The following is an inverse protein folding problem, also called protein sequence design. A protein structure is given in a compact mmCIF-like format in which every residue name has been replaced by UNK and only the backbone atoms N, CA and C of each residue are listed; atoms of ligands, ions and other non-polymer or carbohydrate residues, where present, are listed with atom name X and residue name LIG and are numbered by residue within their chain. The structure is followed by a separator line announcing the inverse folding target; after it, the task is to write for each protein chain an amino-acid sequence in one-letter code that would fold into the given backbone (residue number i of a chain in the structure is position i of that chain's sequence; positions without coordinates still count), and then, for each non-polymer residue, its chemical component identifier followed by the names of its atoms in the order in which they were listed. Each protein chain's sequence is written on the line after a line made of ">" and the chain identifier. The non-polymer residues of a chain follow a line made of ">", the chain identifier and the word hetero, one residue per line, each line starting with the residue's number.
data_IF_090790138514
#
_entry.id   IF_090790138514
#
_cell.length_a   1.000
_cell.length_b   1.000
_cell.length_c   1.000
_cell.angle_alpha   90.00
_cell.angle_beta   90.00
_cell.angle_gamma   90.00
#
_symmetry.space_group_name_H-M   'P 1'
#
loop_
_entity.id
_entity.type
_entity.pdbx_description
1 polymer ?
#
# COMPACT_ATOMS: atom_id res chain seq x y z
N UNK A 1 10.58 -20.26 -94.97
CA UNK A 1 9.50 -19.86 -93.69
C UNK A 1 9.98 -19.59 -92.79
N UNK A 2 10.14 -18.41 -92.17
CA UNK A 2 10.43 -18.36 -90.61
C UNK A 2 9.28 -17.78 -90.03
N UNK A 3 8.74 -17.93 -89.39
CA UNK A 3 7.75 -17.54 -88.03
C UNK A 3 8.48 -16.80 -86.96
N UNK A 4 8.05 -15.58 -87.14
CA UNK A 4 8.65 -14.38 -85.98
C UNK A 4 7.53 -14.84 -84.67
N UNK A 5 7.65 -15.32 -83.66
CA UNK A 5 7.06 -15.53 -82.15
C UNK A 5 7.22 -14.02 -81.63
N UNK A 6 6.18 -13.12 -81.33
CA UNK A 6 5.93 -11.88 -80.41
C UNK A 6 5.90 -12.40 -79.26
N UNK A 7 6.77 -12.19 -78.04
CA UNK A 7 6.50 -12.43 -77.13
C UNK A 7 6.07 -10.97 -76.72
N UNK A 8 4.90 -10.68 -75.90
CA UNK A 8 4.14 -9.92 -75.07
C UNK A 8 4.48 -9.93 -73.96
N UNK A 9 5.21 -8.81 -73.79
CA UNK A 9 5.73 -8.13 -71.92
C UNK A 9 4.69 -8.06 -71.14
N UNK A 10 4.03 -9.04 -70.51
CA UNK A 10 3.62 -8.55 -69.38
C UNK A 10 3.73 -7.49 -67.98
N UNK A 11 3.52 -6.35 -68.07
CA UNK A 11 4.03 -5.41 -67.32
C UNK A 11 3.10 -5.44 -66.43
N UNK A 12 3.22 -6.33 -65.16
CA UNK A 12 2.49 -6.45 -63.91
C UNK A 12 2.38 -5.09 -63.39
N UNK A 13 1.86 -3.79 -63.70
CA UNK A 13 1.35 -2.63 -63.04
C UNK A 13 0.63 -2.75 -61.18
N UNK A 14 2.12 -3.06 -60.58
CA UNK A 14 2.20 -2.91 -59.12
C UNK A 14 1.33 -1.64 -58.58
N UNK A 15 0.00 -1.94 -58.21
CA UNK A 15 -0.86 -1.03 -57.82
C UNK A 15 -0.58 -0.28 -56.58
N UNK A 16 -0.01 1.34 -56.83
CA UNK A 16 0.31 1.71 -55.38
C UNK A 16 -1.33 2.01 -54.91
N UNK A 17 -1.32 1.21 -53.94
CA UNK A 17 -2.53 1.38 -53.07
C UNK A 17 -2.41 2.78 -52.29
N UNK A 18 -3.10 3.62 -52.72
CA UNK A 18 -3.35 5.04 -52.25
C UNK A 18 -3.19 5.01 -50.45
N UNK A 19 -2.24 5.21 -50.37
CA UNK A 19 -2.60 5.66 -48.70
C UNK A 19 -3.79 6.58 -48.65
N UNK A 20 -4.81 6.60 -47.77
CA UNK A 20 -5.59 7.28 -47.51
C UNK A 20 -4.92 8.69 -47.20
N UNK A 21 -5.92 9.74 -47.50
CA UNK A 21 -5.06 10.94 -46.53
C UNK A 21 -6.09 11.37 -45.52
N UNK A 22 -5.30 11.05 -44.44
CA UNK A 22 -6.05 10.40 -42.52
C UNK A 22 -4.98 9.56 -41.84
N UNK A 23 -3.78 9.60 -42.05
CA UNK A 23 -3.03 8.29 -41.18
C UNK A 23 -2.09 9.91 -41.09
N UNK A 24 -1.94 10.81 -40.98
CA UNK A 24 -0.87 11.37 -40.13
C UNK A 24 -0.36 10.65 -38.75
N UNK A 25 0.60 10.83 -38.41
CA UNK A 25 0.75 10.09 -37.22
C UNK A 25 0.79 11.00 -36.02
N UNK A 26 -0.77 10.59 -35.40
CA UNK A 26 -1.52 11.36 -34.09
C UNK A 26 -0.40 11.73 -33.31
N UNK A 27 0.06 13.34 -33.14
CA UNK A 27 1.28 13.14 -32.25
C UNK A 27 0.95 13.09 -30.90
N UNK A 28 2.30 12.42 -29.96
CA UNK A 28 2.45 11.76 -28.68
C UNK A 28 1.53 12.97 -27.76
N UNK A 29 -0.01 12.68 -27.42
CA UNK A 29 -0.12 14.01 -27.01
C UNK A 29 -0.69 13.39 -25.61
N UNK A 30 0.04 13.48 -24.37
CA UNK A 30 -0.38 13.06 -22.88
C UNK A 30 -1.59 13.05 -22.66
N UNK A 31 -2.04 12.19 -21.93
CA UNK A 31 -3.23 12.67 -20.88
C UNK A 31 -2.89 13.25 -19.36
N UNK A 32 -3.13 15.11 -19.57
CA UNK A 32 -1.98 15.96 -18.76
C UNK A 32 -2.95 15.66 -17.77
N UNK A 33 -4.88 14.68 -17.55
CA UNK A 33 -5.93 14.95 -16.62
C UNK A 33 -5.18 13.27 -15.89
N UNK A 34 -5.01 12.67 -16.56
CA UNK A 34 -4.59 11.09 -15.76
C UNK A 34 -3.00 11.62 -15.34
N UNK A 35 -1.94 12.28 -16.19
CA UNK A 35 -0.90 12.77 -15.63
C UNK A 35 -0.77 13.79 -14.69
N UNK A 36 -1.55 14.75 -14.23
CA UNK A 36 -2.01 15.38 -13.30
C UNK A 36 -2.44 15.03 -12.03
N UNK A 37 -3.86 14.45 -12.14
CA UNK A 37 -4.06 13.60 -11.20
C UNK A 37 -2.74 12.24 -10.17
N UNK A 38 -1.99 11.82 -11.47
CA UNK A 38 -1.16 10.54 -10.67
C UNK A 38 -0.43 11.59 -10.34
N UNK A 39 0.21 12.89 -10.40
CA UNK A 39 0.94 13.95 -9.94
C UNK A 39 0.82 14.12 -8.42
N UNK A 40 -0.22 14.54 -8.42
CA UNK A 40 -1.03 14.92 -7.35
C UNK A 40 -0.72 13.88 -5.76
N UNK A 41 -1.44 12.50 -6.74
CA UNK A 41 -1.47 11.29 -5.70
C UNK A 41 -0.23 10.90 -5.25
N UNK A 42 0.52 11.23 -6.34
CA UNK A 42 2.35 10.46 -5.98
C UNK A 42 2.56 12.14 -4.79
N UNK A 43 2.16 13.25 -4.87
CA UNK A 43 2.73 14.57 -3.91
C UNK A 43 2.37 14.13 -2.58
N UNK A 44 1.20 13.88 -2.66
CA UNK A 44 0.28 12.79 -1.32
C UNK A 44 0.79 11.89 -0.70
N UNK A 45 1.30 10.78 -1.40
CA UNK A 45 1.85 9.60 -0.74
C UNK A 45 3.31 9.51 -0.50
N UNK A 46 4.09 11.05 -1.06
CA UNK A 46 5.44 11.72 -0.45
C UNK A 46 5.70 12.18 0.38
N UNK A 47 4.21 12.85 0.86
CA UNK A 47 4.10 13.85 2.23
C UNK A 47 3.72 12.91 3.24
N UNK A 48 3.28 11.87 3.25
CA UNK A 48 2.38 10.78 4.16
C UNK A 48 4.16 10.14 4.61
N UNK A 49 4.81 10.04 3.62
CA UNK A 49 6.45 9.13 3.62
C UNK A 49 7.27 10.07 4.27
N UNK A 50 7.34 10.77 3.89
CA UNK A 50 8.39 12.20 4.91
C UNK A 50 7.89 12.93 5.82
N UNK A 51 6.42 13.03 6.21
CA UNK A 51 6.12 13.29 7.68
C UNK A 51 6.04 11.72 8.23
N UNK A 52 6.23 10.93 8.01
CA UNK A 52 6.94 9.78 9.17
C UNK A 52 8.17 9.94 9.74
N UNK A 53 8.86 10.63 8.89
CA UNK A 53 10.24 10.57 9.00
C UNK A 53 10.64 12.31 10.01
N UNK A 54 9.76 12.79 9.62
CA UNK A 54 9.94 14.28 10.14
C UNK A 54 9.24 14.29 11.43
N UNK A 55 9.72 14.34 12.52
CA UNK A 55 9.09 14.41 13.50
C UNK A 55 8.47 15.85 13.85
N UNK A 56 7.74 15.72 13.56
CA UNK A 56 6.76 17.47 13.67
C UNK A 56 5.54 17.50 12.33
N UNK A 57 4.23 17.43 13.10
CA UNK A 57 3.12 17.32 12.50
C UNK A 57 2.92 17.97 11.28
N UNK A 58 2.91 17.94 9.83
CA UNK A 58 2.87 19.03 9.13
C UNK A 58 1.45 18.89 8.59
N UNK A 59 0.27 19.59 9.37
CA UNK A 59 -0.62 20.31 9.82
C UNK A 59 -1.88 18.64 8.96
N UNK A 60 -1.47 18.29 8.34
CA UNK A 60 -2.91 16.91 7.69
C UNK A 60 -2.91 15.97 8.61
N UNK A 61 -2.15 15.35 9.16
CA UNK A 61 -2.06 14.16 10.41
C UNK A 61 -1.80 14.76 11.57
N UNK A 62 -2.79 15.40 12.31
CA UNK A 62 -2.69 15.91 13.89
C UNK A 62 -2.22 14.69 14.56
N UNK A 63 -1.20 15.55 15.94
CA UNK A 63 -0.24 14.59 16.18
C UNK A 63 -1.45 13.74 17.57
N UNK A 64 -1.30 12.59 17.56
CA UNK A 64 -2.42 11.95 18.43
C UNK A 64 -3.23 11.08 17.70
N UNK A 65 -3.59 11.40 16.31
CA UNK A 65 -4.47 11.34 15.31
C UNK A 65 -4.38 9.67 14.96
N UNK A 66 -4.91 9.42 14.15
CA UNK A 66 -6.14 8.05 13.00
C UNK A 66 -4.78 7.71 12.19
N UNK A 67 -4.17 9.11 12.16
CA UNK A 67 -2.90 8.65 10.62
C UNK A 67 -1.65 7.96 12.35
N UNK A 68 -1.44 8.67 13.21
CA UNK A 68 -0.40 7.71 13.96
C UNK A 68 -0.59 6.54 14.30
N UNK A 69 -1.93 6.01 14.71
CA UNK A 69 -2.00 4.70 14.72
C UNK A 69 -1.82 3.45 13.62
N UNK A 70 -2.53 4.35 12.10
CA UNK A 70 -2.45 3.51 11.05
C UNK A 70 -0.87 3.34 11.03
N UNK A 71 0.25 4.63 11.16
CA UNK A 71 1.56 4.50 10.77
C UNK A 71 2.73 3.32 11.85
N UNK A 72 1.88 3.40 13.70
CA UNK A 72 2.35 2.45 14.46
C UNK A 72 1.37 0.98 13.56
N UNK A 73 1.20 0.93 13.30
CA UNK A 73 0.60 -0.50 12.62
C UNK A 73 1.30 -1.39 11.45
N UNK A 74 0.76 -3.08 11.45
CA UNK A 74 1.41 -3.81 10.66
C UNK A 74 1.58 -3.60 8.91
N UNK A 75 0.13 -2.54 8.85
CA UNK A 75 -0.02 -2.33 7.33
C UNK A 75 0.23 -1.10 7.29
N UNK A 76 0.96 -0.05 7.66
CA UNK A 76 1.95 0.90 7.49
C UNK A 76 3.42 0.73 6.33
N UNK A 77 3.62 -0.75 6.74
CA UNK A 77 5.03 -1.24 6.04
C UNK A 77 4.54 -2.20 5.26
N UNK A 78 5.28 -2.42 3.87
CA UNK A 78 5.28 -3.54 2.75
C UNK A 78 6.43 -3.99 2.43
N UNK A 79 7.44 -5.04 2.64
CA UNK A 79 8.57 -5.32 2.60
C UNK A 79 9.47 -3.99 2.95
N UNK A 80 9.20 -4.06 4.11
CA UNK A 80 9.91 -3.03 5.15
C UNK A 80 10.26 -1.64 4.71
N UNK A 81 9.53 -1.54 3.68
CA UNK A 81 9.29 0.09 3.28
C UNK A 81 8.12 0.25 3.28
N UNK A 82 8.04 1.96 4.05
CA UNK A 82 6.34 2.56 4.19
C UNK A 82 5.86 2.86 2.79
N UNK A 83 4.34 1.94 3.13
CA UNK A 83 3.25 1.75 2.16
C UNK A 83 3.09 2.93 1.30
N UNK A 84 3.21 4.06 1.96
CA UNK A 84 3.67 5.24 1.28
C UNK A 84 4.01 5.97 0.28
N UNK A 85 5.41 5.31 0.33
CA UNK A 85 6.36 5.05 -0.67
C UNK A 85 6.16 4.26 -2.01
N UNK A 86 5.65 3.07 -1.76
CA UNK A 86 5.08 2.41 -2.59
C UNK A 86 4.13 3.05 -3.29
N UNK A 87 2.97 3.95 -2.97
CA UNK A 87 1.86 4.69 -3.13
C UNK A 87 2.68 5.83 -4.12
N UNK A 88 3.84 6.10 -3.84
CA UNK A 88 4.65 7.63 -4.94
C UNK A 88 5.01 7.05 -5.80
N UNK A 89 5.35 5.94 -5.77
CA UNK A 89 6.25 4.80 -6.73
C UNK A 89 5.20 4.34 -7.88
N UNK A 90 4.25 4.17 -7.27
CA UNK A 90 2.75 3.79 -8.25
C UNK A 90 1.90 4.49 -9.28
N UNK A 91 1.62 5.46 -8.16
CA UNK A 91 1.46 7.27 -9.14
C UNK A 91 2.12 7.94 -10.23
N UNK A 92 3.57 7.74 -10.00
CA UNK A 92 4.58 8.09 -10.85
C UNK A 92 4.94 7.36 -12.09
N UNK A 93 4.59 5.58 -11.65
CA UNK A 93 4.24 4.61 -12.85
C UNK A 93 2.95 4.95 -13.70
N UNK A 94 1.93 5.24 -12.85
CA UNK A 94 0.76 5.38 -13.60
C UNK A 94 0.81 7.07 -14.52
N UNK A 95 1.57 8.15 -13.99
CA UNK A 95 1.63 9.22 -14.37
C UNK A 95 2.96 8.81 -16.12
N UNK A 96 4.21 8.01 -15.61
CA UNK A 96 4.98 7.73 -16.75
C UNK A 96 4.47 6.68 -18.26
N UNK A 97 3.53 6.28 -17.49
CA UNK A 97 2.25 5.50 -18.69
C UNK A 97 1.65 6.33 -19.69
N UNK A 98 1.01 7.16 -18.32
CA UNK A 98 0.33 7.96 -19.31
C UNK A 98 1.10 9.04 -20.44
N UNK A 99 1.54 9.62 -19.79
CA UNK A 99 3.04 10.61 -20.58
C UNK A 99 3.79 9.74 -21.85
N UNK A 100 4.21 8.95 -21.48
CA UNK A 100 5.18 8.45 -22.29
C UNK A 100 4.41 7.57 -23.71
N UNK A 101 3.62 6.62 -23.30
CA UNK A 101 2.61 5.99 -24.38
C UNK A 101 2.02 6.77 -25.40
N UNK A 102 1.81 6.44 -26.67
CA UNK A 102 1.17 6.92 -27.62
C UNK A 102 -0.27 6.59 -27.29
N UNK A 103 -0.98 7.49 -27.89
CA UNK A 103 -2.60 7.86 -27.36
C UNK A 103 -3.26 6.26 -27.89
N UNK A 104 -4.27 5.58 -27.65
CA UNK A 104 -4.72 4.71 -28.34
C UNK A 104 -5.46 3.61 -26.62
N UNK A 105 -5.93 2.58 -27.88
CA UNK A 105 -6.46 1.41 -26.67
C UNK A 105 -5.69 0.77 -26.14
N UNK A 106 -4.24 0.37 -26.42
CA UNK A 106 -2.50 0.13 -25.36
C UNK A 106 -2.70 0.69 -24.46
N UNK A 107 -2.68 2.06 -24.42
CA UNK A 107 -2.38 3.23 -23.43
C UNK A 107 -3.72 2.71 -22.29
N UNK A 108 -4.79 3.06 -22.80
CA UNK A 108 -5.70 2.86 -22.07
C UNK A 108 -5.91 1.66 -20.96
N UNK A 109 -5.92 0.55 -21.69
CA UNK A 109 -6.37 -0.16 -21.14
C UNK A 109 -4.89 -0.68 -20.17
N UNK A 110 -3.05 -0.18 -20.22
CA UNK A 110 -2.26 -0.24 -19.43
C UNK A 110 -2.74 0.56 -17.78
N UNK A 111 -3.04 1.79 -18.31
CA UNK A 111 -3.81 2.96 -17.07
C UNK A 111 -4.72 2.23 -16.55
N UNK A 112 -5.46 1.92 -17.15
CA UNK A 112 -6.93 1.39 -16.71
C UNK A 112 -6.44 0.08 -15.50
N UNK A 113 -5.88 -0.66 -16.40
CA UNK A 113 -5.65 -2.14 -15.23
C UNK A 113 -4.45 -1.44 -14.05
N UNK A 114 -3.74 -0.42 -14.44
CA UNK A 114 -3.19 -0.01 -12.92
C UNK A 114 -3.58 0.75 -12.03
N UNK A 115 -4.54 2.09 -12.31
CA UNK A 115 -5.72 2.33 -11.80
C UNK A 115 -6.73 1.32 -10.81
N UNK A 116 -7.44 0.06 -11.50
CA UNK A 116 -7.96 -0.62 -10.88
C UNK A 116 -7.32 -1.44 -9.98
N UNK A 117 -5.73 -1.62 -10.41
CA UNK A 117 -4.98 -2.20 -9.03
C UNK A 117 -4.66 -1.42 -8.01
N UNK A 118 -4.19 -0.14 -8.32
CA UNK A 118 -4.23 0.78 -7.02
C UNK A 118 -5.32 1.04 -6.34
N UNK A 119 -6.69 1.12 -6.77
CA UNK A 119 -7.75 1.42 -6.39
C UNK A 119 -8.33 0.15 -5.57
N UNK A 120 -7.95 -0.92 -5.48
CA UNK A 120 -8.44 -2.33 -4.83
C UNK A 120 -7.46 -2.27 -3.46
N UNK A 121 -6.11 -1.81 -4.20
CA UNK A 121 -5.22 -2.01 -2.90
C UNK A 121 -5.40 -0.50 -1.95
N UNK A 122 -5.74 0.89 -2.06
CA UNK A 122 -6.13 1.33 -1.36
C UNK A 122 -7.03 1.14 -0.87
N UNK A 123 -8.13 0.83 -1.34
CA UNK A 123 -9.73 0.40 -0.63
C UNK A 123 -9.38 -0.51 0.30
N UNK A 124 -8.63 -2.14 0.13
CA UNK A 124 -8.56 -2.94 1.24
C UNK A 124 -7.63 -2.07 2.42
N UNK A 125 -6.34 -1.10 2.10
CA UNK A 125 -5.87 -0.56 3.52
C UNK A 125 -6.69 0.11 4.19
N UNK A 126 -7.60 1.13 3.44
CA UNK A 126 -8.17 2.00 4.08
C UNK A 126 -9.62 1.49 4.51
N UNK A 127 -9.86 0.01 4.11
CA UNK A 127 -11.35 -1.05 4.81
C UNK A 127 -9.95 -1.95 6.07
N UNK A 128 -8.90 -1.98 6.25
CA UNK A 128 -8.16 -2.21 6.92
C UNK A 128 -8.24 -1.70 8.63
N UNK A 129 -7.59 -0.06 7.78
CA UNK A 129 -7.47 0.92 8.82
C UNK A 129 -8.64 1.26 9.36
N UNK A 130 -10.47 1.16 8.99
CA UNK A 130 -11.21 1.37 9.41
C UNK A 130 -11.54 0.20 10.34
N UNK A 131 -11.66 -0.91 9.87
CA UNK A 131 -12.16 -2.30 10.57
C UNK A 131 -11.46 -2.67 11.63
N UNK A 132 -10.06 -3.18 10.88
CA UNK A 132 -9.34 -3.36 12.55
C UNK A 132 -9.00 -2.64 13.36
N UNK A 133 -8.34 -1.55 13.36
CA UNK A 133 -7.70 -0.27 13.56
C UNK A 133 -8.93 1.18 14.39
N UNK A 134 -9.76 1.26 14.23
CA UNK A 134 -10.87 1.90 14.36
C UNK A 134 -10.61 3.11 13.92
N UNK A 135 -9.50 3.24 13.45
CA UNK A 135 -8.90 5.00 12.88
C UNK A 135 -8.70 5.30 11.46
N UNK A 136 -8.69 6.64 11.10
CA UNK A 136 -9.47 7.05 9.84
C UNK A 136 -8.09 8.02 10.09
N UNK A 137 -7.17 7.69 8.26
CA UNK A 137 -6.37 8.75 8.18
C UNK A 137 -6.99 9.94 6.93
N UNK A 138 -7.02 11.07 7.31
CA UNK A 138 -7.08 11.94 6.28
C UNK A 138 -6.34 11.86 5.10
N UNK A 139 -5.18 11.41 5.40
CA UNK A 139 -4.19 11.74 4.43
C UNK A 139 -4.54 10.14 3.45
N UNK A 140 -4.66 9.21 3.98
CA UNK A 140 -5.28 7.72 3.40
C UNK A 140 -6.18 8.00 2.91
N UNK A 141 -7.18 8.75 2.83
CA UNK A 141 -8.85 8.91 2.75
C UNK A 141 -8.33 10.17 0.77
N UNK A 142 -7.34 10.90 1.64
CA UNK A 142 -7.14 11.85 0.21
C UNK A 142 -6.77 11.14 -1.08
N UNK A 143 -5.84 10.33 -0.46
CA UNK A 143 -5.01 9.34 -1.87
C UNK A 143 -5.88 8.61 -2.09
N UNK A 144 -6.97 7.37 -1.90
CA UNK A 144 -7.87 7.05 -2.20
C UNK A 144 -9.04 7.96 -2.66
N UNK A 145 -9.56 8.97 -2.75
CA UNK A 145 -9.85 10.32 -3.45
C UNK A 145 -9.58 10.05 -4.57
N UNK A 146 -7.87 10.24 -4.44
CA UNK A 146 -7.54 10.36 -5.98
C UNK A 146 -6.98 9.19 -7.11
N UNK A 147 -7.18 8.26 -6.10
CA UNK A 147 -7.34 6.63 -6.89
C UNK A 147 -8.90 6.90 -7.59
N UNK A 148 -9.71 7.43 -6.83
CA UNK A 148 -11.42 7.48 -7.37
C UNK A 148 -11.54 8.24 -7.90
N UNK A 149 -10.63 9.38 -8.17
CA UNK A 149 -10.51 10.30 -9.39
C UNK A 149 -9.97 9.87 -10.78
N UNK A 150 -8.80 9.29 -10.71
CA UNK A 150 -7.95 8.48 -11.44
C UNK A 150 -8.93 7.48 -12.36
N UNK A 151 -9.50 6.79 -11.55
CA UNK A 151 -10.36 5.78 -12.37
C UNK A 151 -11.58 6.35 -13.38
N UNK A 152 -12.25 7.05 -12.85
CA UNK A 152 -13.15 7.73 -13.28
C UNK A 152 -12.93 8.93 -14.48
N UNK A 153 -11.71 9.12 -14.21
CA UNK A 153 -11.40 10.29 -15.53
C UNK A 153 -10.92 8.60 -16.95
N UNK A 154 -10.19 8.08 -16.11
CA UNK A 154 -9.93 6.67 -17.06
C UNK A 154 -10.93 6.03 -18.12
N UNK A 155 -12.40 5.86 -17.29
CA UNK A 155 -13.41 5.89 -17.57
C UNK A 155 -13.86 6.72 -18.29
N UNK A 156 -14.13 7.94 -18.06
CA UNK A 156 -14.78 9.11 -18.56
C UNK A 156 -13.67 9.40 -20.39
N UNK A 157 -12.22 9.51 -20.42
CA UNK A 157 -11.43 9.57 -21.31
C UNK A 157 -11.36 7.99 -22.05
N UNK A 158 -11.93 7.13 -21.92
CA UNK A 158 -12.28 5.90 -22.45
C UNK A 158 -11.88 6.39 -24.68
N UNK A 159 -10.74 5.69 -25.55
CA UNK A 159 -11.21 5.85 -26.67
C UNK A 159 -12.21 4.97 -27.19
N UNK A 160 -13.07 5.69 -28.33
CA UNK A 160 -14.25 5.10 -29.04
C UNK A 160 -13.88 3.12 -29.14
N UNK A 161 -12.77 2.93 -29.87
CA UNK A 161 -12.28 1.67 -29.23
C UNK A 161 -12.55 0.82 -28.18
N UNK A 162 -12.47 1.55 -26.71
CA UNK A 162 -12.46 0.80 -25.65
C UNK A 162 -13.61 -0.28 -25.57
N UNK A 163 -13.54 -1.54 -24.56
CA UNK A 163 -12.87 -1.90 -24.18
C UNK A 163 -11.54 -2.67 -24.99
N UNK A 164 -11.82 -2.74 -26.24
CA UNK A 164 -11.13 -3.90 -27.44
C UNK A 164 -11.68 -4.98 -27.41
N UNK A 165 -13.02 -5.71 -26.56
CA UNK A 165 -13.36 -6.70 -25.94
C UNK A 165 -14.59 -6.06 -25.79
N UNK A 166 -15.68 -7.70 -25.35
CA UNK A 166 -17.17 -7.54 -25.03
C UNK A 166 -16.64 -6.82 -23.51
N UNK A 167 -17.54 -5.98 -22.74
CA UNK A 167 -17.67 -5.74 -21.50
C UNK A 167 -17.61 -6.46 -20.55
N UNK A 168 -18.58 -7.70 -20.51
CA UNK A 168 -18.55 -8.40 -19.73
C UNK A 168 -17.41 -9.57 -19.26
N UNK A 169 -16.67 -9.37 -20.88
CA UNK A 169 -15.15 -10.53 -20.58
C UNK A 169 -14.24 -9.45 -20.19
N UNK A 170 -14.16 -8.35 -20.18
CA UNK A 170 -13.16 -6.99 -19.71
C UNK A 170 -13.78 -7.13 -17.97
N UNK A 171 -14.52 -6.86 -17.22
CA UNK A 171 -15.05 -7.04 -16.03
C UNK A 171 -14.59 -8.25 -15.72
N UNK A 172 -14.78 -9.46 -16.32
CA UNK A 172 -14.29 -10.48 -15.85
C UNK A 172 -12.89 -10.15 -15.63
N UNK A 173 -12.07 -9.89 -16.42
CA UNK A 173 -10.73 -10.00 -16.55
C UNK A 173 -10.23 -8.92 -15.18
N UNK A 174 -10.71 -7.98 -15.07
CA UNK A 174 -10.63 -6.93 -13.70
C UNK A 174 -11.11 -7.76 -12.42
N UNK A 175 -12.04 -8.53 -12.47
CA UNK A 175 -12.41 -9.35 -11.48
C UNK A 175 -11.79 -10.19 -11.09
N UNK A 176 -10.70 -10.98 -11.73
CA UNK A 176 -9.58 -11.72 -11.29
C UNK A 176 -8.61 -10.98 -10.61
N UNK A 177 -7.86 -9.97 -11.57
CA UNK A 177 -7.51 -8.78 -11.03
C UNK A 177 -7.70 -8.23 -9.72
N UNK A 178 -8.21 -7.82 -8.99
CA UNK A 178 -9.25 -7.79 -7.84
C UNK A 178 -9.41 -8.81 -7.34
N UNK A 179 -9.00 -10.30 -6.88
CA UNK A 179 -9.21 -11.39 -6.39
C UNK A 179 -7.67 -11.46 -6.33
N UNK A 180 -6.99 -11.45 -6.81
CA UNK A 180 -5.45 -11.53 -7.19
C UNK A 180 -4.54 -10.41 -6.02
N UNK A 181 -5.10 -9.17 -6.43
CA UNK A 181 -4.53 -8.09 -5.65
C UNK A 181 -5.31 -8.14 -4.14
N UNK A 182 -6.44 -8.38 -3.86
CA UNK A 182 -6.98 -8.64 -2.35
C UNK A 182 -6.20 -10.10 -1.59
N UNK A 183 -6.26 -10.87 -1.90
CA UNK A 183 -5.74 -12.22 -2.08
C UNK A 183 -4.81 -12.51 -1.73
N UNK A 184 -3.45 -11.63 -2.57
CA UNK A 184 -1.94 -11.49 -2.33
C UNK A 184 -2.01 -10.48 -0.97
N UNK A 185 -2.74 -9.27 -1.10
CA UNK A 185 -2.40 -8.45 0.07
C UNK A 185 -2.88 -8.89 1.10
N UNK A 186 -3.81 -9.99 1.63
CA UNK A 186 -4.78 -10.70 2.63
C UNK A 186 -3.52 -11.68 3.04
N UNK A 187 -3.29 -12.65 2.20
CA UNK A 187 -2.32 -13.46 2.57
C UNK A 187 -0.68 -13.06 3.42
N UNK A 188 -0.21 -11.66 2.60
CA UNK A 188 1.03 -10.70 3.11
C UNK A 188 1.06 -10.77 4.53
N UNK A 189 -0.22 -9.93 4.67
CA UNK A 189 -0.97 -9.27 5.88
C UNK A 189 -1.30 -10.05 6.72
N UNK A 190 -1.84 -11.68 6.61
CA UNK A 190 -2.20 -12.45 7.55
C UNK A 190 -1.10 -13.55 8.49
N UNK A 191 -0.20 -13.11 7.69
CA UNK A 191 0.96 -13.93 7.81
C UNK A 191 0.55 -15.33 8.01
N UNK A 192 -0.31 -16.24 6.57
CA UNK A 192 -0.88 -17.43 6.84
C UNK A 192 0.91 -18.21 6.27
N UNK A 193 1.48 -17.42 5.76
CA UNK A 193 2.96 -17.83 5.24
C UNK A 193 4.16 -18.05 5.73
N UNK A 194 4.40 -17.57 7.38
CA UNK A 194 5.19 -17.56 7.87
C UNK A 194 4.96 -18.86 9.41
N UNK A 195 3.75 -19.49 8.84
CA UNK A 195 2.89 -20.44 9.81
C UNK A 195 3.62 -21.22 10.76
N UNK A 196 4.40 -21.18 11.08
CA UNK A 196 5.13 -21.50 12.70
C UNK A 196 5.99 -21.20 13.53
N UNK A 197 6.41 -19.90 12.99
CA UNK A 197 7.34 -18.50 13.69
C UNK A 197 6.01 -18.06 14.46
N UNK A 198 5.23 -17.89 13.78
CA UNK A 198 3.63 -16.98 14.78
C UNK A 198 3.01 -17.62 14.97
N UNK A 199 2.85 -18.81 15.15
CA UNK A 199 1.90 -19.86 16.43
C UNK A 199 2.95 -19.39 17.66
N UNK A 200 4.11 -19.66 17.39
CA UNK A 200 5.11 -19.84 18.44
C UNK A 200 5.04 -18.55 19.36
N UNK A 201 5.21 -17.43 18.37
CA UNK A 201 5.05 -15.75 18.94
C UNK A 201 3.30 -15.72 19.67
N UNK A 202 2.73 -16.10 19.10
CA UNK A 202 0.93 -15.88 19.45
C UNK A 202 1.53 -16.82 21.04
N UNK A 203 1.79 -18.27 20.81
CA UNK A 203 2.03 -18.69 21.93
C UNK A 203 2.32 -18.24 23.26
N UNK A 204 3.64 -17.38 23.13
CA UNK A 204 4.10 -16.42 23.67
C UNK A 204 3.83 -15.56 24.30
N UNK A 205 3.30 -14.75 23.35
CA UNK A 205 2.03 -13.41 23.74
C UNK A 205 1.24 -13.66 24.67
N UNK A 206 0.21 -14.87 24.78
CA UNK A 206 -0.70 -15.67 25.37
C UNK A 206 -0.05 -15.64 26.68
N UNK A 207 0.93 -16.64 26.64
CA UNK A 207 2.08 -16.99 28.25
C UNK A 207 2.30 -15.97 28.53
N UNK A 208 2.75 -14.59 28.22
CA UNK A 208 3.34 -13.49 28.65
C UNK A 208 2.06 -12.55 29.19
N UNK A 209 0.46 -12.81 29.10
CA UNK A 209 -0.78 -11.65 29.14
C UNK A 209 -1.19 -13.15 30.60
N UNK A 210 -0.87 -14.22 30.66
CA UNK A 210 -1.43 -15.49 31.41
C UNK A 210 -0.46 -15.44 32.66
N UNK A 211 0.88 -14.90 32.49
CA UNK A 211 1.84 -14.83 33.71
C UNK A 211 2.11 -13.45 34.16
N UNK A 212 0.81 -12.58 34.33
CA UNK A 212 0.64 -11.02 34.33
C UNK A 212 1.94 -10.28 34.03
N UNK A 213 2.85 -10.67 33.06
CA UNK A 213 3.80 -9.73 32.45
C UNK A 213 2.95 -8.09 32.38
N UNK A 214 3.79 -7.52 31.86
CA UNK A 214 3.17 -6.52 31.97
C UNK A 214 4.08 -5.33 30.64
N UNK A 215 3.59 -4.84 29.62
CA UNK A 215 4.10 -4.02 28.82
C UNK A 215 4.00 -2.87 29.19
N UNK A 216 4.63 -2.18 29.39
CA UNK A 216 4.70 -0.88 29.15
C UNK A 216 4.78 0.31 28.17
N UNK A 217 4.59 0.87 27.60
CA UNK A 217 4.47 1.47 26.45
C UNK A 217 3.69 2.82 26.06
N UNK A 218 3.88 3.37 24.41
CA UNK A 218 2.86 4.48 23.86
C UNK A 218 2.99 4.26 22.83
N UNK A 219 2.15 4.16 21.61
CA UNK A 219 1.72 3.70 20.35
C UNK A 219 2.67 4.67 19.31
N UNK A 220 3.03 5.96 20.44
CA UNK A 220 3.53 6.87 19.23
C UNK A 220 5.04 6.57 19.16
N UNK A 221 5.67 6.19 19.76
CA UNK A 221 7.19 5.34 20.43
C UNK A 221 7.94 4.47 19.39
N UNK A 222 8.83 4.84 18.37
CA UNK A 222 9.37 4.17 17.50
C UNK A 222 9.76 2.84 17.92
N UNK A 223 10.64 3.09 19.47
CA UNK A 223 11.25 1.17 20.06
C UNK A 223 9.93 -0.08 20.38
N UNK A 224 8.90 0.96 20.71
CA UNK A 224 7.48 0.04 21.30
C UNK A 224 6.89 -0.12 20.17
N UNK A 225 6.89 0.53 18.31
CA UNK A 225 6.47 -0.29 17.38
C UNK A 225 7.60 -1.34 16.64
N UNK A 226 8.56 -0.90 17.05
CA UNK A 226 9.73 -1.80 16.59
C UNK A 226 9.31 -3.32 17.64
N UNK A 227 9.05 -3.14 18.81
CA UNK A 227 8.70 -4.53 19.92
C UNK A 227 7.46 -5.27 19.15
N UNK A 228 6.52 -4.38 18.79
CA UNK A 228 5.80 -4.80 18.52
C UNK A 228 5.88 -5.78 16.83
N UNK A 229 6.23 -5.28 16.06
CA UNK A 229 7.17 -5.35 14.61
C UNK A 229 7.84 -6.65 15.02
N UNK A 230 8.47 -7.30 16.28
CA UNK A 230 8.86 -8.55 16.52
C UNK A 230 7.97 -9.49 16.68
N UNK A 231 7.08 -9.52 16.79
CA UNK A 231 5.69 -10.24 17.37
C UNK A 231 5.38 -10.48 15.57
N UNK A 232 4.72 -9.12 14.93
CA UNK A 232 3.88 -9.57 13.46
C UNK A 232 2.58 -9.29 14.36
N UNK A 233 1.83 -10.52 13.75
CA UNK A 233 0.37 -10.86 14.16
C UNK A 233 0.28 -10.71 15.46
N UNK A 234 0.67 -11.64 16.31
CA UNK A 234 1.02 -11.65 17.87
C UNK A 234 1.12 -10.70 18.76
N UNK A 235 1.34 -9.66 18.20
CA UNK A 235 1.24 -8.05 18.71
C UNK A 235 -0.23 -7.78 19.76
N UNK A 236 -1.68 -7.86 18.79
CA UNK A 236 -2.76 -7.60 19.53
C UNK A 236 -2.63 -8.19 20.85
N UNK A 237 -2.09 -9.58 21.08
CA UNK A 237 -1.76 -10.49 22.00
C UNK A 237 -1.12 -10.00 23.29
N UNK A 238 -0.03 -9.09 22.97
CA UNK A 238 0.38 -8.15 23.88
C UNK A 238 0.20 -7.42 24.96
N UNK A 239 0.20 -7.82 26.23
CA UNK A 239 -0.28 -7.04 27.65
C UNK A 239 0.32 -5.82 27.55
N UNK A 240 -0.14 -5.23 27.14
CA UNK A 240 0.07 -3.73 26.53
C UNK A 240 -0.56 -2.51 26.89
N UNK A 241 0.18 -1.87 27.83
CA UNK A 241 -0.22 -0.93 28.48
C UNK A 241 0.30 0.77 28.23
N UNK A 242 -0.39 1.43 27.83
CA UNK A 242 -0.46 2.71 26.77
C UNK A 242 0.11 3.82 27.89
N UNK A 243 0.63 4.20 28.27
CA UNK A 243 1.57 5.20 29.16
C UNK A 243 1.15 6.68 28.56
N UNK A 244 0.88 7.08 27.11
CA UNK A 244 0.83 8.61 27.00
C UNK A 244 -0.10 8.19 25.56
N UNK A 245 -1.54 8.45 25.91
CA UNK A 245 -2.61 8.10 25.18
C UNK A 245 -3.00 9.56 24.19
N UNK A 246 -2.64 10.86 24.78
CA UNK A 246 -3.03 11.91 24.30
C UNK A 246 -1.24 12.16 23.35
N UNK A 247 -0.78 11.25 23.20
CA UNK A 247 0.69 12.01 22.05
C UNK A 247 1.90 12.60 22.54
N UNK A 248 2.59 12.05 22.13
CA UNK A 248 3.36 12.79 22.61
C UNK A 248 3.99 14.17 23.22
N UNK A 249 4.30 14.17 24.50
CA UNK A 249 4.42 15.40 25.07
C UNK A 249 3.68 15.30 26.49
N UNK A 250 2.60 14.55 26.05
CA UNK A 250 1.04 14.59 27.51
C UNK A 250 1.36 13.74 28.77
N UNK A 251 0.94 14.42 29.53
CA UNK A 251 1.29 13.68 30.81
C UNK A 251 1.32 12.06 30.81
N UNK A 252 2.15 11.50 31.36
CA UNK A 252 2.03 10.12 31.39
C UNK A 252 0.53 9.52 32.80
N UNK A 253 0.33 8.25 32.03
CA UNK A 253 -0.90 7.87 32.78
C UNK A 253 -0.64 7.53 34.35
N UNK A 254 -1.52 7.71 35.11
CA UNK A 254 -1.42 7.30 36.24
C UNK A 254 -0.76 6.02 37.30
N UNK A 255 -1.66 5.06 35.72
CA UNK A 255 -0.71 3.70 35.87
C UNK A 255 0.56 3.10 35.80
N UNK A 256 1.07 3.55 34.89
CA UNK A 256 2.58 4.27 34.53
C UNK A 256 3.41 4.87 35.45
N UNK A 257 2.91 6.04 35.63
CA UNK A 257 3.51 6.97 36.69
C UNK A 257 3.79 6.16 38.59
N UNK A 258 2.69 5.60 38.65
CA UNK A 258 2.64 4.48 39.76
C UNK A 258 3.69 3.30 39.62
N UNK A 259 3.82 2.49 38.79
CA UNK A 259 4.82 1.89 37.91
C UNK A 259 6.39 2.16 37.93
N UNK A 260 6.62 3.73 38.06
CA UNK A 260 7.73 4.04 38.04
C UNK A 260 8.09 3.87 36.67
N UNK A 261 7.25 4.22 35.57
CA UNK A 261 8.25 3.97 33.86
C UNK A 261 8.64 5.41 34.05
N UNK A 262 10.50 4.92 33.45
CA UNK A 262 10.70 6.08 33.06
C UNK A 262 11.31 6.03 31.48
N UNK A 263 11.03 5.10 31.02
CA UNK A 263 11.19 4.73 29.35
C UNK A 263 10.38 3.67 28.75
N UNK A 264 10.29 4.31 27.21
CA UNK A 264 9.37 3.31 26.61
C UNK A 264 10.17 2.16 25.38
N UNK A 265 10.10 1.12 25.15
CA UNK A 265 9.35 0.14 25.65
C UNK A 265 9.65 -0.32 27.48
N UNK A 266 9.12 -0.81 28.19
CA UNK A 266 9.23 -1.01 29.62
C UNK A 266 8.60 -2.35 29.91
N UNK A 267 9.27 -3.43 30.46
CA UNK A 267 8.32 -4.63 30.41
C UNK A 267 8.66 -4.87 32.06
N UNK A 268 7.64 -5.30 32.64
CA UNK A 268 7.39 -5.75 34.10
C UNK A 268 7.24 -7.46 34.18
N UNK A 269 8.36 -8.08 34.08
CA UNK A 269 8.05 -9.65 34.30
C UNK A 269 8.26 -10.44 35.30
N UNK A 270 7.36 -11.24 36.24
CA UNK A 270 7.83 -11.59 37.57
C UNK A 270 8.75 -10.58 38.40
N UNK A 271 7.68 -9.24 38.76
CA UNK A 271 8.35 -8.09 39.31
C UNK A 271 9.53 -7.59 38.64
N UNK A 272 10.44 -8.09 37.58
CA UNK A 272 11.70 -7.46 37.34
C UNK A 272 11.38 -6.67 36.58
N UNK A 273 12.36 -5.65 36.05
CA UNK A 273 11.94 -4.72 34.74
C UNK A 273 13.32 -4.70 34.05
N UNK A 274 12.39 -4.52 32.55
CA UNK A 274 13.42 -4.74 31.49
C UNK A 274 13.12 -3.70 30.82
N UNK A 275 13.74 -2.64 30.84
CA UNK A 275 13.91 -1.62 29.61
C UNK A 275 14.66 -1.76 28.31
N UNK A 276 13.85 -1.53 27.24
CA UNK A 276 14.17 -1.09 25.83
C UNK A 276 13.48 -2.40 25.00
N UNK A 277 13.62 -2.30 23.50
CA UNK A 277 12.97 -3.27 22.78
C UNK A 277 13.77 -4.82 23.46
N UNK A 278 13.22 -5.89 23.76
CA UNK A 278 13.70 -7.08 24.21
C UNK A 278 13.12 -7.75 22.98
N UNK A 279 14.06 -9.05 23.00
CA UNK A 279 13.64 -10.32 21.68
C UNK A 279 12.43 -10.86 21.82
N UNK A 280 11.80 -11.81 21.05
CA UNK A 280 10.94 -12.90 21.78
C UNK A 280 11.46 -13.88 22.26
N UNK A 281 12.66 -14.18 21.87
CA UNK A 281 13.46 -15.26 22.56
C UNK A 281 13.98 -14.83 23.95
N UNK A 282 14.20 -13.41 24.19
CA UNK A 282 14.38 -13.14 25.66
C UNK A 282 13.44 -12.64 26.50
N UNK A 283 11.99 -12.48 26.08
CA UNK A 283 11.04 -12.55 26.54
C UNK A 283 10.52 -14.01 26.91
N UNK A 284 10.66 -14.87 26.34
CA UNK A 284 10.58 -16.33 26.11
C UNK A 284 11.61 -17.12 28.18
N UNK A 285 12.44 -16.53 27.58
CA UNK A 285 13.44 -17.06 29.01
C UNK A 285 13.08 -16.36 30.10
N UNK A 286 12.39 -14.77 29.96
CA UNK A 286 12.33 -14.18 31.17
C UNK A 286 11.15 -14.85 31.77
N UNK A 287 10.38 -15.29 31.06
CA UNK A 287 8.93 -15.46 31.41
C UNK A 287 8.58 -17.21 31.62
N UNK A 288 9.68 -17.52 31.35
CA UNK A 288 10.10 -19.27 31.74
C UNK A 288 8.58 -20.40 30.60
N UNK A 289 9.22 -19.51 29.31
CA UNK A 289 8.02 -19.66 28.29
C UNK A 289 8.80 -20.99 27.28
N UNK A 290 8.64 -22.24 26.97
CA UNK A 290 9.10 -23.24 26.82
C UNK A 290 8.51 -23.95 25.65
N UNK A 291 8.02 -23.32 24.93
CA UNK A 291 7.31 -23.82 23.58
C UNK A 291 8.34 -23.76 22.50
#
# INVERSE_FOLDING_TARGET
>A
MAKAGHKGRHQTSKGQQGRAPGDAPRAREPDWVVVGLALVGAGISLYLALAGWLDGGLGLCAEGGGCDRIRASRWSALLGLPVALWGAAFYLLVAGVAYRMRPGLKRWRRVALLVVVGLVFSLYLTGAGILALGAVCPGCLASLATMVALFGATLLRRPASAPGVPWGQWWGQNLIVVILVVGATHLYYSDLLLGRDTQRLEDLAVHLEATGAEYYGAYWCPSCQRQERLFGSAADHLPFIECSPGGQGTPMTRRCAQAGIESYPTWIIDGRRYTGVQTPEDLARYSGFDG
#
